data_IF_194499018080
#
_entry.id   IF_194499018080
#
_cell.length_a   1.000
_cell.length_b   1.000
_cell.length_c   1.000
_cell.angle_alpha   90.00
_cell.angle_beta   90.00
_cell.angle_gamma   90.00
#
_symmetry.space_group_name_H-M   'P 1'
#
loop_
_entity.id
_entity.type
_entity.pdbx_description
1 polymer ?
#
# COMPACT_ATOMS: atom_id res chain seq x y z
N UNK A 1 6.40 -0.29 -6.42
CA UNK A 1 6.38 -0.90 -7.65
C UNK A 1 6.29 -2.31 -6.78
N UNK A 2 6.95 -2.98 -6.15
CA UNK A 2 7.22 -4.46 -6.28
C UNK A 2 5.93 -4.96 -5.18
N UNK A 3 5.22 -3.66 -4.71
CA UNK A 3 4.50 -4.04 -3.31
C UNK A 3 3.07 -4.18 -5.09
N UNK A 4 2.89 -3.43 -5.18
CA UNK A 4 1.84 -3.08 -6.47
C UNK A 4 2.06 -4.53 -7.37
N UNK A 5 3.14 -4.99 -7.70
CA UNK A 5 2.89 -5.67 -8.43
C UNK A 5 2.95 -7.56 -7.94
N UNK A 6 3.23 -7.25 -6.63
CA UNK A 6 3.13 -8.66 -5.86
C UNK A 6 1.24 -8.88 -5.45
N UNK A 7 0.74 -7.54 -5.25
CA UNK A 7 -0.83 -7.18 -5.27
C UNK A 7 -1.27 -7.43 -6.07
N UNK A 8 -0.90 -7.16 -7.20
CA UNK A 8 -2.17 -7.60 -8.38
C UNK A 8 -1.90 -9.09 -8.81
N UNK A 9 -0.51 -9.48 -9.03
CA UNK A 9 -0.48 -10.91 -8.90
C UNK A 9 -1.29 -11.59 -8.09
N UNK A 10 -1.04 -11.23 -7.13
CA UNK A 10 -2.21 -12.30 -5.75
C UNK A 10 -3.68 -12.05 -6.27
N UNK A 11 -4.53 -10.87 -6.39
CA UNK A 11 -5.99 -10.38 -6.49
C UNK A 11 -5.94 -11.31 -8.17
N UNK A 12 -4.91 -11.57 -8.98
CA UNK A 12 -5.56 -11.44 -10.24
C UNK A 12 -5.67 -13.45 -10.10
N UNK A 13 -5.19 -13.55 -9.21
CA UNK A 13 -5.88 -15.05 -9.19
C UNK A 13 -7.52 -15.47 -9.09
N UNK A 14 -8.28 -14.47 -8.25
CA UNK A 14 -9.75 -14.68 -8.41
C UNK A 14 -10.20 -13.10 -8.80
N UNK A 15 -9.82 -12.26 -9.36
CA UNK A 15 -10.22 -11.16 -9.91
C UNK A 15 -9.79 -10.76 -11.01
N UNK A 16 -10.28 -10.08 -12.09
CA UNK A 16 -10.23 -8.90 -13.52
C UNK A 16 -9.05 -7.71 -12.62
N UNK A 17 -7.98 -7.88 -12.84
CA UNK A 17 -7.06 -6.66 -12.51
C UNK A 17 -6.59 -5.86 -13.39
N UNK A 18 -6.87 -4.77 -12.99
CA UNK A 18 -5.76 -4.10 -14.15
C UNK A 18 -4.81 -2.69 -12.95
N UNK A 19 -3.76 -2.57 -13.38
CA UNK A 19 -2.78 -2.22 -12.46
C UNK A 19 -1.65 -1.16 -13.38
N UNK A 20 -1.00 -0.21 -12.84
CA UNK A 20 -0.20 1.04 -13.46
C UNK A 20 0.91 0.02 -13.64
N UNK A 21 1.27 0.44 -15.06
CA UNK A 21 2.00 -0.45 -15.52
C UNK A 21 3.29 0.59 -15.72
N UNK A 22 4.85 0.02 -15.69
CA UNK A 22 6.05 0.66 -15.19
C UNK A 22 5.91 1.80 -14.07
N UNK A 23 5.91 3.04 -14.78
CA UNK A 23 6.25 4.38 -13.26
C UNK A 23 4.95 5.50 -14.09
N UNK A 24 4.07 4.65 -14.29
CA UNK A 24 3.16 5.95 -14.87
C UNK A 24 1.86 5.88 -13.62
N UNK A 25 2.58 6.31 -12.40
CA UNK A 25 2.50 6.43 -11.09
C UNK A 25 2.49 8.28 -10.41
N UNK A 26 2.24 9.10 -11.78
CA UNK A 26 2.32 10.57 -11.58
C UNK A 26 0.99 11.21 -11.87
N UNK A 27 0.89 12.09 -11.91
CA UNK A 27 -0.84 13.35 -12.15
C UNK A 27 -0.93 13.08 -13.93
N UNK A 28 -0.29 11.96 -14.68
CA UNK A 28 -0.58 11.57 -15.91
C UNK A 28 -0.66 10.53 -15.98
N UNK A 29 0.01 9.32 -15.65
CA UNK A 29 0.08 8.54 -15.58
C UNK A 29 -0.67 7.52 -15.38
N UNK A 30 -1.29 8.13 -14.13
CA UNK A 30 -2.49 7.06 -12.86
C UNK A 30 -3.39 7.17 -13.81
N UNK A 31 -4.14 8.69 -13.98
CA UNK A 31 -5.42 8.93 -14.84
C UNK A 31 -5.61 8.11 -15.99
N UNK A 32 -4.62 7.95 -16.96
CA UNK A 32 -4.39 7.15 -18.17
C UNK A 32 -4.51 6.01 -17.85
N UNK A 33 -3.89 5.38 -16.34
CA UNK A 33 -4.42 3.76 -16.16
C UNK A 33 -5.89 3.73 -15.74
N UNK A 34 -6.33 4.63 -15.29
CA UNK A 34 -8.04 4.55 -14.51
C UNK A 34 -8.38 4.39 -16.24
N UNK A 35 -8.36 5.70 -16.89
CA UNK A 35 -9.45 5.67 -18.38
C UNK A 35 -8.92 4.34 -19.53
N UNK A 36 -7.73 4.00 -19.36
CA UNK A 36 -7.49 2.45 -19.94
C UNK A 36 -7.83 1.02 -19.57
N UNK A 37 -8.32 1.02 -18.45
CA UNK A 37 -8.92 0.01 -17.82
C UNK A 37 -10.34 -0.02 -18.10
N UNK A 38 -9.99 -1.73 -18.85
CA UNK A 38 -11.22 -2.88 -19.30
C UNK A 38 -12.80 -2.60 -18.65
N UNK A 39 -13.75 -2.51 -19.04
CA UNK A 39 -15.17 -2.10 -18.92
C UNK A 39 -15.24 -3.24 -17.80
N UNK A 40 -14.79 -4.21 -18.09
CA UNK A 40 -14.60 -5.32 -16.81
C UNK A 40 -13.99 -5.43 -15.66
N UNK A 41 -13.14 -4.90 -15.73
CA UNK A 41 -11.97 -5.00 -14.24
C UNK A 41 -13.23 -4.34 -13.19
N UNK A 42 -12.64 -5.43 -12.12
CA UNK A 42 -12.89 -5.20 -11.21
C UNK A 42 -11.94 -4.53 -9.66
N UNK A 43 -11.01 -5.07 -9.92
CA UNK A 43 -9.97 -4.39 -9.18
C UNK A 43 -8.75 -3.41 -9.52
N UNK A 44 -8.64 -2.07 -9.25
CA UNK A 44 -7.45 -1.45 -9.91
C UNK A 44 -6.84 -1.05 -8.63
N UNK A 45 -5.60 -1.51 -9.61
CA UNK A 45 -4.25 -1.55 -8.13
C UNK A 45 -3.16 -0.49 -8.85
N UNK A 46 -3.58 0.68 -7.94
CA UNK A 46 -3.17 2.19 -8.54
C UNK A 46 -1.85 2.38 -7.72
N UNK A 47 -0.58 2.70 -8.66
CA UNK A 47 0.87 2.85 -7.78
C UNK A 47 0.64 4.62 -7.62
N UNK A 48 1.06 5.31 -6.53
CA UNK A 48 0.92 6.91 -6.58
C UNK A 48 2.34 6.95 -6.25
N UNK A 49 3.12 8.11 -6.86
CA UNK A 49 4.36 8.52 -6.98
C UNK A 49 4.61 10.35 -6.53
N UNK A 50 5.36 10.63 -6.28
CA UNK A 50 4.75 12.10 -5.56
C UNK A 50 6.62 12.71 -5.40
N UNK A 51 6.88 13.39 -6.03
CA UNK A 51 8.12 14.29 -5.53
C UNK A 51 8.37 16.45 -4.62
N UNK A 52 6.94 16.63 -4.72
CA UNK A 52 6.52 17.75 -4.18
C UNK A 52 5.15 17.05 -3.42
N UNK A 53 4.76 18.28 -1.88
CA UNK A 53 3.32 18.04 -2.01
C UNK A 53 2.49 18.53 -2.10
N UNK A 54 1.53 17.64 -2.12
CA UNK A 54 0.03 17.82 -3.01
C UNK A 54 0.34 17.01 -4.38
N UNK A 55 0.99 16.48 -4.50
CA UNK A 55 0.92 15.65 -5.73
C UNK A 55 0.00 14.58 -5.59
N UNK A 56 0.40 13.51 -4.12
CA UNK A 56 -0.59 12.44 -3.32
C UNK A 56 -1.84 12.51 -3.19
N UNK A 57 -2.12 13.84 -2.86
CA UNK A 57 -3.59 14.37 -2.37
C UNK A 57 -4.51 14.30 -3.78
N UNK A 58 -4.08 14.95 -5.06
CA UNK A 58 -4.35 15.23 -6.06
C UNK A 58 -4.91 13.75 -6.54
N UNK A 59 -3.90 12.77 -7.09
CA UNK A 59 -3.84 11.24 -7.04
C UNK A 59 -4.98 10.65 -6.49
N UNK A 60 -5.00 11.06 -4.88
CA UNK A 60 -6.25 9.83 -4.09
C UNK A 60 -7.44 10.70 -4.62
N UNK A 61 -7.27 11.73 -4.56
CA UNK A 61 -9.09 12.46 -4.68
C UNK A 61 -9.20 12.38 -6.84
N UNK A 62 -8.48 11.71 -7.49
CA UNK A 62 -9.23 11.38 -8.92
C UNK A 62 -8.98 10.05 -8.72
N UNK A 63 -8.31 9.41 -7.65
CA UNK A 63 -8.61 7.58 -7.70
C UNK A 63 -9.82 7.27 -6.84
N UNK A 64 -9.94 7.98 -5.52
CA UNK A 64 -10.92 7.65 -4.60
C UNK A 64 -10.75 6.37 -4.06
N UNK A 65 -9.53 5.87 -3.74
CA UNK A 65 -9.29 4.07 -3.24
C UNK A 65 -10.29 4.38 -1.93
N UNK A 66 -10.84 2.64 -2.13
CA UNK A 66 -11.72 2.28 -0.76
C UNK A 66 -10.07 1.67 0.01
N UNK A 67 -9.37 1.37 -0.32
CA UNK A 67 -8.19 0.62 -0.07
C UNK A 67 -6.33 1.35 -0.31
N UNK A 68 -5.72 1.95 1.12
CA UNK A 68 -4.84 2.25 -0.06
C UNK A 68 -3.52 1.46 1.37
N UNK A 69 -2.47 1.62 0.72
CA UNK A 69 -1.08 1.05 1.36
C UNK A 69 0.15 1.98 1.69
N UNK A 70 0.44 2.14 2.32
CA UNK A 70 1.81 2.89 2.82
C UNK A 70 2.92 2.39 3.26
N UNK A 71 3.78 1.25 2.88
CA UNK A 71 4.88 0.24 3.17
C UNK A 71 5.61 0.75 4.20
N UNK A 72 5.98 1.48 3.36
CA UNK A 72 7.59 2.67 4.04
C UNK A 72 7.94 4.03 4.00
N UNK A 73 8.38 4.50 4.82
CA UNK A 73 8.62 5.69 4.89
C UNK A 73 10.28 5.73 4.86
N UNK A 74 11.01 5.56 3.47
CA UNK A 74 12.38 5.51 2.89
C UNK A 74 12.91 7.31 3.11
N UNK A 75 14.06 7.23 2.40
CA UNK A 75 14.53 8.34 2.50
C UNK A 75 14.53 8.99 0.78
N UNK A 76 13.79 8.32 -0.39
CA UNK A 76 13.44 8.76 -1.55
C UNK A 76 12.88 10.50 -1.45
N UNK A 77 13.51 10.70 -2.38
CA UNK A 77 12.64 12.57 -2.47
C UNK A 77 13.07 13.81 -1.55
N UNK A 78 14.17 13.42 -0.56
CA UNK A 78 14.50 13.71 1.08
C UNK A 78 14.98 15.09 0.22
N UNK A 79 16.09 15.13 -0.47
CA UNK A 79 16.53 16.23 -1.03
C UNK A 79 15.52 17.23 -1.41
N UNK A 80 14.36 16.70 -2.04
CA UNK A 80 13.01 18.14 -2.71
C UNK A 80 11.94 18.83 -1.05
N UNK A 81 12.14 17.52 0.02
CA UNK A 81 11.37 17.34 0.78
C UNK A 81 11.65 17.63 1.74
N UNK A 82 13.01 17.78 2.05
CA UNK A 82 13.90 18.02 3.13
C UNK A 82 13.93 17.26 4.28
N UNK A 83 13.13 16.19 4.52
CA UNK A 83 13.21 14.97 5.81
C UNK A 83 11.97 14.10 5.93
N UNK A 84 12.64 13.40 6.50
CA UNK A 84 11.64 11.73 6.56
C UNK A 84 10.20 12.34 6.75
N UNK A 85 10.20 13.03 7.86
CA UNK A 85 8.69 13.61 8.52
C UNK A 85 8.09 14.38 7.23
N UNK A 86 8.30 14.96 6.74
CA UNK A 86 7.74 15.70 5.14
C UNK A 86 7.18 14.69 4.24
N UNK A 87 8.07 13.37 4.19
CA UNK A 87 7.89 12.61 3.17
C UNK A 87 7.09 11.78 3.56
N UNK A 88 6.63 11.34 5.32
CA UNK A 88 5.71 10.76 5.75
C UNK A 88 4.21 11.23 5.58
N UNK A 89 4.40 13.29 5.78
CA UNK A 89 3.07 13.79 5.44
C UNK A 89 2.92 13.84 3.91
N UNK A 90 3.88 14.00 3.20
CA UNK A 90 3.24 13.96 1.39
C UNK A 90 2.58 12.47 1.31
N UNK A 91 3.10 11.62 1.69
CA UNK A 91 2.02 10.16 1.91
C UNK A 91 0.90 10.06 2.53
N UNK A 92 1.00 10.74 3.83
CA UNK A 92 -0.24 10.73 4.09
C UNK A 92 -1.22 11.36 3.27
N UNK A 93 -1.06 12.03 2.59
CA UNK A 93 -2.02 12.70 1.71
C UNK A 93 -2.83 12.00 0.93
N UNK A 94 -2.58 10.70 0.91
CA UNK A 94 -3.34 9.38 0.40
C UNK A 94 -4.72 9.28 0.76
N UNK A 95 -4.66 10.09 2.36
CA UNK A 95 -5.95 9.74 3.46
C UNK A 95 -7.03 10.90 2.81
N UNK A 96 -6.83 11.88 1.69
CA UNK A 96 -7.36 12.81 1.37
C UNK A 96 -8.66 12.73 0.10
N UNK A 97 -8.57 11.36 -0.45
CA UNK A 97 -9.21 10.93 -1.45
C UNK A 97 -10.10 9.68 -0.83
N UNK A 98 -9.74 9.03 0.62
CA UNK A 98 -10.15 7.85 0.92
C UNK A 98 -11.45 8.24 1.17
N UNK A 99 -12.71 8.07 0.66
CA UNK A 99 -13.92 7.97 1.50
C UNK A 99 -14.78 7.40 1.40
N UNK A 100 -15.40 7.04 2.51
CA UNK A 100 -16.36 5.86 2.71
C UNK A 100 -17.60 6.09 1.56
N UNK A 101 -18.19 4.51 0.95
CA UNK A 101 -19.01 4.46 -0.16
C UNK A 101 -20.02 3.21 0.05
N UNK A 102 -20.88 4.07 0.58
CA UNK A 102 -22.40 3.01 1.16
C UNK A 102 -21.70 3.15 2.51
N UNK A 103 -22.12 1.48 3.07
CA UNK A 103 -21.88 1.23 4.13
C UNK A 103 -19.98 0.35 3.90
N UNK A 104 -19.15 0.95 3.54
CA UNK A 104 -17.75 0.88 3.27
C UNK A 104 -16.77 1.71 4.18
N UNK A 105 -16.06 1.16 5.24
CA UNK A 105 -15.21 2.30 5.70
C UNK A 105 -13.94 1.98 4.84
N UNK A 106 -13.26 2.82 4.33
CA UNK A 106 -12.18 2.81 4.11
C UNK A 106 -11.05 2.36 4.66
N UNK A 107 -9.76 1.38 4.40
CA UNK A 107 -8.66 0.96 4.87
C UNK A 107 -7.38 1.69 4.31
N UNK A 108 -6.48 1.90 5.57
CA UNK A 108 -5.26 2.25 5.22
C UNK A 108 -4.40 0.90 6.20
N UNK A 109 -3.70 0.63 5.03
CA UNK A 109 -2.54 -0.18 5.49
C UNK A 109 -1.12 -0.06 5.80
N UNK A 110 -0.69 0.42 7.03
CA UNK A 110 0.71 0.65 7.28
C UNK A 110 1.89 -0.28 7.72
N UNK A 111 3.16 -0.57 7.10
CA UNK A 111 3.89 -1.32 7.83
C UNK A 111 4.47 -0.47 9.45
N UNK A 112 3.76 -2.24 10.01
CA UNK A 112 4.20 -1.77 11.43
C UNK A 112 5.20 -1.44 12.25
N UNK A 113 6.66 -1.88 11.43
CA UNK A 113 8.11 -1.63 11.68
C UNK A 113 8.37 0.08 11.79
N UNK A 114 7.65 0.98 10.81
CA UNK A 114 8.02 2.16 10.07
C UNK A 114 7.41 3.40 11.57
N UNK A 115 8.94 3.82 11.56
CA UNK A 115 8.90 4.92 12.98
C UNK A 115 7.53 5.57 13.00
N UNK A 116 7.05 6.01 11.14
CA UNK A 116 6.02 7.20 11.30
C UNK A 116 4.68 6.68 11.31
N UNK A 117 4.64 5.21 11.24
CA UNK A 117 3.55 4.89 11.69
C UNK A 117 2.37 5.28 12.14
N UNK A 118 3.33 5.91 13.86
CA UNK A 118 2.19 6.00 14.30
C UNK A 118 1.69 7.60 14.00
N UNK A 119 2.67 8.63 13.50
CA UNK A 119 2.33 9.61 12.97
C UNK A 119 1.42 9.67 12.28
N UNK A 120 1.40 8.63 11.06
CA UNK A 120 0.33 8.99 9.59
C UNK A 120 -0.84 8.26 10.22
N UNK A 121 -1.08 7.44 11.39
CA UNK A 121 -2.26 6.80 12.07
C UNK A 121 -2.92 7.54 12.74
N UNK A 122 -2.45 8.47 13.90
CA UNK A 122 -2.90 9.27 14.13
C UNK A 122 -3.10 10.75 14.21
N UNK A 123 -2.22 11.31 13.39
CA UNK A 123 -2.53 12.60 12.97
C UNK A 123 -3.78 12.80 11.52
N UNK A 124 -3.39 11.91 10.35
CA UNK A 124 -4.33 11.96 9.55
C UNK A 124 -5.20 10.53 9.37
N UNK A 125 -5.06 9.22 9.29
CA UNK A 125 -6.04 8.13 9.16
C UNK A 125 -6.95 8.83 10.19
N UNK A 126 -7.27 8.76 11.28
CA UNK A 126 -7.87 8.60 11.98
C UNK A 126 -8.80 10.01 12.31
N UNK A 127 -8.40 10.93 12.08
CA UNK A 127 -9.11 12.27 12.38
C UNK A 127 -9.71 12.11 11.03
N UNK A 128 -9.08 11.41 9.94
CA UNK A 128 -10.66 11.60 8.62
C UNK A 128 -11.40 10.49 8.87
N UNK A 129 -11.56 9.33 9.94
CA UNK A 129 -12.22 8.32 10.10
C UNK A 129 -12.03 7.29 9.26
N UNK A 130 -10.88 6.78 8.86
CA UNK A 130 -10.00 5.75 8.39
C UNK A 130 -9.89 5.01 9.21
N UNK A 131 -10.04 3.36 8.93
CA UNK A 131 -9.47 2.05 9.25
C UNK A 131 -8.08 2.22 9.25
N UNK A 132 -7.38 1.68 10.20
CA UNK A 132 -6.25 1.53 9.85
C UNK A 132 -5.71 0.07 10.38
N UNK A 133 -5.30 -0.86 9.73
CA UNK A 133 -4.89 -2.03 9.74
C UNK A 133 -2.83 -1.80 9.44
N UNK A 134 -2.26 -2.72 10.68
CA UNK A 134 -0.96 -2.61 10.88
C UNK A 134 -0.33 -3.39 10.58
N UNK A 135 0.31 -4.52 9.24
CA UNK A 135 0.92 -5.20 8.86
C UNK A 135 2.37 -5.37 8.53
N UNK A 136 3.31 -6.33 9.39
CA UNK A 136 4.82 -6.35 9.20
C UNK A 136 4.98 -7.74 10.10
N UNK A 137 6.12 -7.77 11.07
CA UNK A 137 6.54 -9.16 11.79
C UNK A 137 6.40 -9.12 13.52
N UNK A 138 5.66 -7.94 13.71
CA UNK A 138 5.83 -7.17 15.05
C UNK A 138 4.27 -8.08 15.98
N UNK A 139 4.29 -8.57 16.89
CA UNK A 139 3.39 -9.23 17.81
C UNK A 139 2.08 -7.86 17.58
N UNK A 140 2.15 -6.65 17.75
CA UNK A 140 1.21 -6.13 18.14
C UNK A 140 0.53 -5.55 16.37
N UNK A 141 0.79 -6.31 14.98
CA UNK A 141 0.49 -5.89 14.01
C UNK A 141 -0.59 -6.92 13.71
N UNK A 142 -1.91 -6.31 13.19
CA UNK A 142 -3.05 -7.52 12.94
C UNK A 142 -3.12 -8.43 11.87
N UNK A 143 -1.29 -7.97 10.80
CA UNK A 143 -1.00 -9.15 10.03
C UNK A 143 -0.17 -9.66 10.39
N UNK A 144 0.51 -10.22 10.42
CA UNK A 144 1.77 -10.93 10.41
C UNK A 144 2.76 -11.51 9.96
N UNK A 145 4.16 -11.69 9.41
CA UNK A 145 4.60 -12.19 8.91
C UNK A 145 5.36 -13.58 9.61
N UNK A 146 5.23 -14.97 10.30
CA UNK A 146 5.90 -15.56 11.15
C UNK A 146 6.76 -16.63 10.05
N UNK A 147 8.05 -17.09 11.37
CA UNK A 147 8.42 -18.17 10.75
C UNK A 147 9.41 -17.74 9.24
N UNK A 148 10.42 -16.85 9.23
CA UNK A 148 10.47 -15.96 7.85
C UNK A 148 11.88 -16.52 7.51
N UNK A 149 12.23 -17.66 6.31
CA UNK A 149 12.99 -18.29 6.19
C UNK A 149 13.38 -18.23 4.36
N UNK A 150 14.19 -18.68 4.01
CA UNK A 150 14.76 -18.28 2.94
C UNK A 150 14.71 -19.99 1.86
N UNK A 151 14.60 -20.54 1.04
CA UNK A 151 14.11 -21.75 0.37
C UNK A 151 15.44 -21.95 -0.47
N UNK A 152 15.97 -23.38 -0.70
CA UNK A 152 17.40 -23.15 -1.33
C UNK A 152 17.19 -22.91 -2.78
N UNK A 153 16.45 -22.08 -2.93
CA UNK A 153 16.26 -21.48 -4.37
C UNK A 153 16.25 -19.58 -4.13
N UNK A 154 16.48 -19.38 -2.72
CA UNK A 154 16.35 -18.29 -2.55
C UNK A 154 15.35 -17.38 -2.64
N UNK A 155 13.70 -18.05 -2.34
CA UNK A 155 12.77 -17.61 -1.70
C UNK A 155 12.17 -17.36 -1.00
N UNK A 156 11.69 -16.20 -0.51
CA UNK A 156 11.22 -16.15 0.73
C UNK A 156 9.79 -17.30 1.31
N UNK A 157 9.84 -17.66 2.44
CA UNK A 157 8.88 -18.74 2.83
C UNK A 157 8.53 -18.02 4.12
N UNK A 158 7.71 -17.87 4.68
CA UNK A 158 6.70 -17.51 5.54
C UNK A 158 5.34 -18.12 5.77
N UNK A 159 5.06 -18.06 7.23
CA UNK A 159 3.86 -18.11 7.67
C UNK A 159 3.63 -16.78 7.70
N UNK A 160 1.67 -16.36 7.30
CA UNK A 160 0.90 -15.42 7.04
C UNK A 160 -0.09 -15.54 8.41
N UNK A 161 -0.18 -14.85 9.49
CA UNK A 161 -0.73 -15.00 10.91
C UNK A 161 -2.02 -13.58 10.67
N UNK A 162 -3.14 -13.83 10.45
CA UNK A 162 -4.31 -12.63 10.27
C UNK A 162 -4.93 -12.59 12.04
N UNK A 163 -4.24 -13.36 12.96
CA UNK A 163 -4.96 -13.07 14.23
C UNK A 163 -5.94 -14.51 14.74
N UNK A 164 -6.30 -14.96 16.32
CA UNK A 164 -7.34 -15.34 16.33
C UNK A 164 -7.66 -17.14 15.60
N UNK A 165 -5.91 -16.87 15.47
CA UNK A 165 -5.60 -18.54 14.83
C UNK A 165 -6.23 -19.02 13.79
N UNK A 166 -5.92 -18.14 12.71
CA UNK A 166 -5.92 -18.11 10.76
C UNK A 166 -4.40 -17.97 10.51
N UNK A 167 -4.02 -18.72 10.01
CA UNK A 167 -2.98 -18.57 8.94
C UNK A 167 -2.58 -19.21 8.24
N UNK A 168 -1.84 -19.07 6.98
CA UNK A 168 -1.35 -19.26 5.72
C UNK A 168 0.16 -19.49 5.58
N UNK A 169 0.45 -20.61 5.16
CA UNK A 169 1.98 -20.79 4.53
C UNK A 169 1.62 -20.40 3.38
N UNK A 170 3.11 -19.68 3.18
CA UNK A 170 3.23 -18.75 1.87
C UNK A 170 4.55 -18.81 1.62
N UNK A 171 4.90 -18.73 0.48
CA UNK A 171 6.04 -18.71 -0.44
C UNK A 171 5.92 -17.63 -1.41
N UNK A 172 6.92 -16.81 -1.43
CA UNK A 172 6.92 -15.25 -2.57
C UNK A 172 8.07 -16.22 -3.93
N UNK A 173 7.34 -16.47 -4.92
CA UNK A 173 8.03 -17.13 -6.25
C UNK A 173 9.37 -15.70 -6.48
N UNK A 174 9.80 -14.74 -5.66
CA UNK A 174 10.41 -13.81 -6.29
C UNK A 174 11.72 -14.20 -5.09
N UNK A 175 13.02 -13.99 -5.26
CA UNK A 175 13.86 -14.08 -4.72
C UNK A 175 14.48 -13.39 -3.87
N UNK A 176 14.85 -13.10 -2.50
CA UNK A 176 15.03 -12.13 -1.74
C UNK A 176 14.51 -11.61 -0.69
N UNK A 177 14.47 -11.89 0.40
CA UNK A 177 14.00 -11.08 1.71
C UNK A 177 14.25 -9.55 1.43
N UNK A 178 13.54 -8.72 1.59
CA UNK A 178 13.34 -7.13 1.51
C UNK A 178 12.51 -6.64 2.82
#
# INVERSE_FOLDING_TARGET
TRTKDVLAAVLSKRYRVWATKGNFNNLIGMPLTVLSAPADTEVLVLEMGMNHFHEIERLSQSANPNLAIVSKIGTSHIGILGSRENIARAKAEIVQGMCAAGDYVPLLVLGGEDDFTPFIRDTFARPAGIDVMLAGVSDDDEVRARDIRVDDEGRPVFTLDFGQGETIDTMLAIPGVQ
#
